data_IF_707228955145
#
_entry.id   IF_707228955145
#
_cell.length_a   1.000
_cell.length_b   1.000
_cell.length_c   1.000
_cell.angle_alpha   90.00
_cell.angle_beta   90.00
_cell.angle_gamma   90.00
#
_symmetry.space_group_name_H-M   'P 1'
#
loop_
_entity.id
_entity.type
_entity.pdbx_description
1 polymer ?
#
# COMPACT_ATOMS: atom_id res chain seq x y z
N UNK A 1 5.74 -43.66 -16.26
CA UNK A 1 6.24 -42.28 -16.87
C UNK A 1 5.38 -41.98 -15.84
N UNK A 2 6.30 -41.13 -15.15
CA UNK A 2 5.80 -40.33 -13.87
C UNK A 2 6.07 -38.67 -13.87
N UNK A 3 4.31 -37.34 -14.32
CA UNK A 3 5.27 -36.34 -13.93
C UNK A 3 5.24 -35.89 -12.59
N UNK A 4 6.17 -35.17 -12.37
CA UNK A 4 7.01 -34.53 -11.08
C UNK A 4 7.86 -33.95 -11.15
N UNK A 5 7.68 -32.45 -11.21
CA UNK A 5 8.47 -31.36 -11.24
C UNK A 5 7.90 -30.51 -10.12
N UNK A 6 7.46 -30.72 -9.18
CA UNK A 6 7.43 -30.09 -7.83
C UNK A 6 8.73 -29.10 -8.10
N UNK A 7 8.49 -27.64 -8.40
CA UNK A 7 9.49 -27.12 -8.06
C UNK A 7 10.11 -26.58 -6.33
N UNK A 8 10.31 -27.87 -5.78
CA UNK A 8 11.04 -28.26 -4.06
C UNK A 8 12.09 -27.29 -4.26
N UNK A 9 12.22 -26.29 -2.93
CA UNK A 9 12.88 -25.29 -2.83
C UNK A 9 14.16 -26.12 -2.42
N UNK A 10 14.81 -26.71 -3.33
CA UNK A 10 16.21 -26.95 -2.82
C UNK A 10 17.15 -25.93 -2.74
N UNK A 11 18.06 -25.99 -1.97
CA UNK A 11 19.04 -24.76 -1.26
C UNK A 11 18.61 -23.04 -1.53
N UNK A 12 17.61 -22.61 -1.38
CA UNK A 12 17.54 -21.88 -1.45
C UNK A 12 17.63 -20.81 0.30
N UNK A 13 18.37 -20.26 0.58
CA UNK A 13 19.02 -19.28 1.08
C UNK A 13 18.72 -19.29 2.60
N UNK A 14 16.76 -18.73 2.16
CA UNK A 14 15.70 -18.59 2.81
C UNK A 14 15.49 -19.82 3.40
N UNK A 15 15.57 -20.92 3.22
CA UNK A 15 14.98 -22.06 3.44
C UNK A 15 15.63 -22.18 5.08
N UNK A 16 14.97 -22.79 5.96
CA UNK A 16 14.26 -22.84 7.23
C UNK A 16 14.70 -21.57 7.92
N UNK A 17 14.20 -20.45 7.22
CA UNK A 17 14.01 -18.95 8.26
C UNK A 17 12.87 -18.65 7.43
N UNK A 18 11.94 -17.86 8.65
CA UNK A 18 10.75 -17.51 8.83
C UNK A 18 11.06 -15.78 8.24
N UNK A 19 10.33 -15.41 7.12
CA UNK A 19 10.46 -13.77 6.79
C UNK A 19 9.09 -13.55 8.10
N UNK A 20 10.00 -11.81 8.06
CA UNK A 20 8.74 -11.33 8.86
C UNK A 20 8.13 -9.86 7.57
N UNK A 21 6.85 -9.36 8.03
CA UNK A 21 6.47 -8.57 6.62
C UNK A 21 6.02 -7.15 8.05
N UNK A 22 6.91 -6.36 7.65
CA UNK A 22 6.44 -5.34 8.46
C UNK A 22 4.40 -4.71 7.73
N UNK A 23 3.55 -4.32 8.54
CA UNK A 23 2.53 -3.93 8.42
C UNK A 23 2.04 -2.79 7.34
N UNK A 24 1.57 -3.22 6.52
CA UNK A 24 0.87 -1.77 5.60
C UNK A 24 -0.09 -2.11 4.97
N UNK A 25 -0.81 -1.38 4.86
CA UNK A 25 -2.77 -1.76 4.27
C UNK A 25 -3.18 -2.03 5.05
N UNK A 26 -4.34 -2.33 4.91
CA UNK A 26 -5.37 -3.71 5.54
C UNK A 26 -5.29 -5.06 4.81
N UNK A 27 -4.55 -5.54 5.77
CA UNK A 27 -4.67 -7.05 5.67
C UNK A 27 -3.18 -7.31 3.91
N UNK A 28 -2.80 -6.53 3.86
CA UNK A 28 -1.88 -6.65 2.82
C UNK A 28 -0.63 -7.41 2.95
N UNK A 29 0.13 -6.96 4.28
CA UNK A 29 0.54 -7.84 5.00
C UNK A 29 0.61 -9.84 5.37
N UNK A 30 -0.78 -9.33 5.48
CA UNK A 30 -1.62 -11.32 5.56
C UNK A 30 -1.46 -12.10 4.64
N UNK A 31 -1.78 -11.23 3.14
CA UNK A 31 -2.00 -11.82 2.09
C UNK A 31 -0.80 -11.98 1.25
N UNK A 32 -0.02 -11.03 1.75
CA UNK A 32 1.77 -11.10 1.36
C UNK A 32 2.46 -12.26 1.85
N UNK A 33 2.65 -12.47 3.20
CA UNK A 33 2.79 -13.31 3.79
C UNK A 33 2.20 -14.99 3.08
N UNK A 34 0.85 -15.10 3.00
CA UNK A 34 0.49 -15.98 2.65
C UNK A 34 1.23 -16.46 0.98
N UNK A 35 1.52 -15.33 0.10
CA UNK A 35 2.18 -15.20 -1.10
C UNK A 35 3.35 -16.09 -1.07
N UNK A 36 4.48 -15.97 0.31
CA UNK A 36 5.15 -16.37 0.19
C UNK A 36 5.42 -17.93 1.02
N UNK A 37 4.40 -18.12 1.33
CA UNK A 37 4.05 -19.57 2.29
C UNK A 37 3.58 -20.65 0.74
N UNK A 38 2.99 -19.89 -0.16
CA UNK A 38 2.24 -20.97 -1.49
C UNK A 38 3.41 -21.45 -2.15
N UNK A 39 4.96 -20.16 -2.00
CA UNK A 39 5.96 -20.78 -2.84
C UNK A 39 6.85 -21.71 -1.86
N UNK A 40 6.77 -21.80 -0.37
CA UNK A 40 7.25 -22.77 0.32
C UNK A 40 8.21 -22.04 0.76
N UNK A 41 8.11 -20.43 1.09
CA UNK A 41 8.54 -20.17 2.37
C UNK A 41 8.24 -19.83 3.58
N UNK A 42 8.57 -19.68 4.63
CA UNK A 42 7.92 -19.36 5.77
C UNK A 42 7.57 -18.03 6.21
N UNK A 43 6.83 -17.49 6.37
CA UNK A 43 6.54 -15.83 6.50
C UNK A 43 5.62 -15.86 7.35
N UNK A 44 5.46 -14.88 8.25
CA UNK A 44 4.50 -13.30 9.01
C UNK A 44 4.87 -12.48 9.11
N UNK A 45 3.34 -11.86 9.55
CA UNK A 45 3.14 -10.28 9.59
C UNK A 45 4.44 -9.89 10.61
N UNK A 46 5.29 -8.63 11.37
CA UNK A 46 5.14 -8.87 12.39
C UNK A 46 4.34 -8.63 13.05
N UNK A 47 4.15 -8.26 14.76
CA UNK A 47 3.10 -8.28 15.57
C UNK A 47 2.36 -7.23 15.38
N UNK A 48 1.36 -6.71 15.89
CA UNK A 48 0.93 -5.72 15.90
C UNK A 48 1.32 -4.48 16.10
N UNK A 49 1.43 -3.22 15.78
CA UNK A 49 2.38 -2.18 16.03
C UNK A 49 1.56 -1.44 17.17
N UNK A 50 2.53 -1.11 18.05
CA UNK A 50 1.89 -0.57 19.50
C UNK A 50 2.72 0.19 20.48
N UNK A 51 2.91 0.62 21.77
CA UNK A 51 4.02 1.54 22.56
C UNK A 51 4.93 1.29 22.13
N UNK A 52 5.10 -0.23 22.62
CA UNK A 52 6.12 -0.88 22.56
C UNK A 52 7.23 -0.58 21.16
N UNK A 53 6.30 -0.48 20.26
CA UNK A 53 6.62 -0.51 18.91
C UNK A 53 7.72 0.88 18.64
N UNK A 54 6.83 2.35 19.66
CA UNK A 54 7.41 3.21 19.82
C UNK A 54 8.50 3.55 20.34
N UNK A 55 8.59 2.74 21.59
CA UNK A 55 9.83 3.03 22.19
C UNK A 55 10.71 2.18 22.14
N UNK A 56 10.92 1.09 21.40
CA UNK A 56 12.02 -0.09 20.57
C UNK A 56 12.79 1.24 19.55
N UNK A 57 11.03 1.91 18.52
CA UNK A 57 11.80 2.56 17.42
C UNK A 57 12.86 3.54 17.68
N UNK A 58 12.11 4.50 18.99
CA UNK A 58 13.05 5.82 19.52
C UNK A 58 14.32 4.81 20.19
N UNK A 59 14.51 3.87 21.01
CA UNK A 59 15.83 3.82 21.19
C UNK A 59 16.92 3.47 20.17
N UNK A 60 16.61 2.80 19.17
CA UNK A 60 17.09 2.38 18.14
C UNK A 60 17.32 3.64 16.74
N UNK A 61 16.83 4.79 17.12
CA UNK A 61 17.41 5.73 16.17
C UNK A 61 17.28 7.35 16.71
N UNK A 62 17.33 8.32 15.86
CA UNK A 62 18.19 9.20 16.61
C UNK A 62 17.47 10.43 16.28
N UNK A 63 16.24 10.36 15.31
CA UNK A 63 15.03 11.16 15.49
C UNK A 63 15.29 11.86 14.20
N UNK A 64 17.12 11.83 13.42
CA UNK A 64 16.41 12.12 11.95
C UNK A 64 16.16 11.09 10.55
N UNK A 65 15.75 10.63 11.73
CA UNK A 65 14.81 9.14 10.48
C UNK A 65 13.64 9.55 10.52
N UNK A 66 12.56 8.76 8.66
CA UNK A 66 11.44 9.44 9.16
C UNK A 66 10.56 8.53 10.17
N UNK A 67 9.71 9.00 10.41
CA UNK A 67 8.97 8.41 11.05
C UNK A 67 8.46 6.90 10.39
N UNK A 68 8.35 6.48 9.49
CA UNK A 68 7.99 5.04 8.92
C UNK A 68 9.43 4.41 9.49
N UNK A 69 10.76 4.69 9.19
CA UNK A 69 11.42 3.97 9.52
C UNK A 69 11.55 3.88 11.17
N UNK A 70 11.51 4.89 12.04
CA UNK A 70 11.54 4.20 13.01
C UNK A 70 10.30 3.02 13.82
N UNK A 71 8.92 3.23 13.37
CA UNK A 71 8.11 2.36 13.42
C UNK A 71 8.60 0.87 12.89
N UNK A 72 9.31 0.73 11.28
CA UNK A 72 9.23 -0.26 11.19
C UNK A 72 10.81 -0.93 11.62
N UNK A 73 11.83 -0.33 12.46
CA UNK A 73 12.71 -1.08 13.05
C UNK A 73 12.27 -1.44 14.40
N UNK A 74 11.08 -0.82 15.45
CA UNK A 74 10.38 -1.04 15.91
C UNK A 74 9.86 -2.46 16.25
N UNK A 75 9.33 -2.59 15.03
CA UNK A 75 8.56 -4.00 14.62
C UNK A 75 9.30 -4.97 14.75
N UNK A 76 10.11 -4.69 14.04
CA UNK A 76 11.67 -5.66 13.60
C UNK A 76 11.93 -6.16 15.07
N UNK A 77 12.20 -4.80 15.71
CA UNK A 77 13.01 -5.41 16.91
C UNK A 77 12.23 -6.23 18.17
N UNK A 78 10.88 -5.72 18.22
CA UNK A 78 9.49 -6.71 18.56
C UNK A 78 9.90 -7.95 18.27
N UNK A 79 10.41 -8.57 17.36
CA UNK A 79 10.30 -9.81 16.63
C UNK A 79 11.44 -10.56 17.49
N UNK A 80 12.93 -9.40 17.76
CA UNK A 80 14.08 -9.84 18.12
C UNK A 80 13.98 -10.12 19.62
N UNK A 81 13.42 -9.16 20.63
CA UNK A 81 13.28 -9.55 22.05
C UNK A 81 12.82 -10.60 22.06
N UNK A 82 11.94 -11.45 21.56
CA UNK A 82 10.95 -12.84 21.91
C UNK A 82 11.52 -13.79 22.67
N UNK A 83 11.63 -14.39 23.85
CA UNK A 83 12.83 -15.77 24.47
C UNK A 83 12.68 -16.56 23.19
N UNK A 84 11.70 -16.81 22.06
CA UNK A 84 11.66 -17.42 21.41
C UNK A 84 12.17 -17.60 20.20
N UNK A 85 12.92 -16.41 19.60
CA UNK A 85 13.28 -16.42 18.59
C UNK A 85 14.72 -16.86 18.36
N UNK A 86 15.04 -17.56 17.19
CA UNK A 86 16.17 -18.22 16.86
C UNK A 86 16.65 -17.30 15.94
N UNK A 87 17.75 -16.27 15.98
CA UNK A 87 17.63 -15.00 15.38
C UNK A 87 18.20 -15.93 13.90
N UNK A 88 19.33 -16.69 13.90
CA UNK A 88 20.32 -17.20 12.65
C UNK A 88 18.83 -17.89 11.88
N UNK A 89 17.45 -17.89 12.37
CA UNK A 89 16.30 -18.07 11.54
C UNK A 89 15.34 -16.91 11.20
N UNK A 90 16.02 -15.95 11.66
CA UNK A 90 14.89 -14.48 11.07
C UNK A 90 15.49 -14.28 9.60
N UNK A 91 14.51 -13.65 8.87
CA UNK A 91 14.59 -13.06 7.70
C UNK A 91 13.40 -11.84 7.96
N UNK A 92 14.05 -10.57 7.56
CA UNK A 92 13.24 -8.97 7.72
C UNK A 92 12.64 -8.64 6.06
N UNK A 93 11.69 -8.63 5.77
CA UNK A 93 11.08 -8.49 4.42
C UNK A 93 11.11 -6.82 4.46
N UNK A 94 11.96 -5.93 4.00
CA UNK A 94 12.72 -4.41 3.81
C UNK A 94 13.06 -4.01 2.63
N UNK A 95 11.96 -3.89 1.77
CA UNK A 95 11.89 -3.47 0.34
C UNK A 95 12.88 -2.31 0.16
N UNK A 96 13.39 -1.98 -0.79
CA UNK A 96 14.23 -0.65 -1.01
C UNK A 96 13.92 -0.03 -2.35
N UNK A 97 13.76 1.00 -2.54
CA UNK A 97 13.79 2.05 -3.67
C UNK A 97 14.90 2.96 -4.52
N UNK A 98 15.51 3.25 -5.44
CA UNK A 98 15.93 4.39 -5.82
C UNK A 98 15.19 5.76 -5.70
N UNK A 99 14.68 6.24 -5.13
CA UNK A 99 13.78 7.05 -4.75
C UNK A 99 14.54 8.50 -4.58
N UNK A 100 13.98 9.74 -4.62
CA UNK A 100 14.80 10.75 -3.91
C UNK A 100 14.74 11.15 -2.09
N UNK A 101 13.54 10.40 -1.84
CA UNK A 101 13.62 9.73 -0.37
C UNK A 101 14.35 9.18 0.16
N UNK A 102 14.52 9.25 1.84
CA UNK A 102 15.12 8.13 2.31
C UNK A 102 14.76 7.05 2.70
N UNK A 103 13.75 6.75 1.98
CA UNK A 103 13.77 5.08 1.89
C UNK A 103 14.77 4.22 1.16
N UNK A 104 15.59 4.64 0.65
CA UNK A 104 16.29 3.69 0.05
C UNK A 104 17.77 3.09 0.92
N UNK A 105 17.93 4.43 2.16
CA UNK A 105 18.72 4.27 3.26
C UNK A 105 17.90 3.14 4.50
N UNK A 106 16.72 2.39 4.44
CA UNK A 106 16.43 1.77 5.09
C UNK A 106 16.67 0.89 5.62
N UNK A 107 16.87 0.11 4.50
CA UNK A 107 17.75 -1.13 4.51
C UNK A 107 19.38 -1.59 4.68
N UNK A 108 20.11 -0.54 4.72
CA UNK A 108 21.53 -0.41 5.27
C UNK A 108 21.31 -0.24 6.72
N UNK A 109 20.72 0.97 6.59
CA UNK A 109 20.34 1.72 8.68
C UNK A 109 20.01 0.25 9.09
N UNK A 110 19.07 -0.68 9.04
CA UNK A 110 18.39 -1.54 9.78
C UNK A 110 19.78 -2.67 9.76
N UNK A 111 20.65 -2.89 8.58
CA UNK A 111 21.91 -3.84 8.71
C UNK A 111 22.57 -2.74 9.96
N UNK A 112 22.76 -1.82 9.77
CA UNK A 112 24.10 -0.96 11.07
C UNK A 112 23.67 -1.36 12.54
N UNK A 113 22.70 -0.92 12.75
CA UNK A 113 21.34 -1.48 13.89
C UNK A 113 21.55 -3.00 14.45
N UNK A 114 21.57 -3.72 12.99
CA UNK A 114 21.07 -5.82 13.98
C UNK A 114 22.91 -5.43 14.34
N UNK A 115 24.18 -5.14 13.35
CA UNK A 115 25.14 -5.13 13.63
C UNK A 115 25.76 -4.74 14.89
N UNK A 116 25.24 -3.55 15.09
CA UNK A 116 25.90 -3.11 16.32
C UNK A 116 25.47 -3.50 17.74
N UNK A 117 24.13 -4.18 17.85
CA UNK A 117 23.50 -5.27 18.75
C UNK A 117 24.25 -6.40 18.65
N UNK A 118 25.06 -7.02 18.06
CA UNK A 118 25.21 -8.15 18.24
C UNK A 118 23.62 -9.59 17.12
N UNK A 119 22.82 -8.60 16.38
CA UNK A 119 22.23 -9.33 15.57
C UNK A 119 22.47 -9.93 14.13
N UNK A 120 23.83 -10.02 14.03
CA UNK A 120 24.45 -10.33 12.83
C UNK A 120 24.00 -11.63 12.44
N UNK A 121 23.68 -12.50 12.46
CA UNK A 121 22.88 -13.28 11.80
C UNK A 121 21.48 -13.46 11.42
N UNK A 122 20.65 -12.42 11.29
CA UNK A 122 19.81 -11.83 11.01
C UNK A 122 20.32 -11.45 9.70
N UNK A 123 19.16 -12.09 9.01
CA UNK A 123 18.91 -11.43 7.36
C UNK A 123 17.89 -10.45 7.39
N UNK A 124 18.33 -9.95 6.08
CA UNK A 124 17.44 -8.76 5.50
C UNK A 124 17.41 -8.83 4.22
N UNK A 125 15.62 -9.32 3.99
CA UNK A 125 15.60 -9.46 2.21
C UNK A 125 15.50 -8.43 1.93
N UNK A 126 15.87 -7.44 1.07
CA UNK A 126 15.98 -6.15 0.60
C UNK A 126 15.76 -6.14 -1.08
N UNK A 127 14.91 -6.94 -1.74
CA UNK A 127 14.54 -6.65 -3.22
C UNK A 127 14.32 -5.21 -3.50
N UNK A 128 15.16 -4.68 -4.70
CA UNK A 128 14.83 -3.51 -5.12
C UNK A 128 14.11 -3.69 -6.54
N UNK A 129 13.36 -2.61 -6.92
CA UNK A 129 12.79 -2.34 -7.81
C UNK A 129 13.27 -2.75 -9.48
N UNK A 130 14.33 -2.28 -8.72
CA UNK A 130 15.25 -3.01 -10.22
C UNK A 130 15.81 -4.26 -10.46
N UNK A 131 16.30 -5.33 -9.35
CA UNK A 131 16.42 -6.33 -8.81
C UNK A 131 15.57 -7.48 -9.05
N UNK A 132 13.85 -7.30 -9.12
CA UNK A 132 13.12 -8.11 -8.69
C UNK A 132 13.06 -9.06 -8.20
N UNK A 133 13.78 -9.10 -6.71
CA UNK A 133 14.03 -10.14 -6.06
C UNK A 133 15.05 -11.27 -6.62
N UNK A 134 16.26 -10.64 -7.09
CA UNK A 134 17.54 -11.89 -7.39
C UNK A 134 17.67 -12.52 -6.25
N UNK A 135 17.21 -12.03 -4.93
CA UNK A 135 18.20 -12.94 -3.73
C UNK A 135 17.03 -14.17 -3.21
N UNK A 136 15.63 -14.54 -4.26
CA UNK A 136 15.06 -15.29 -4.36
C UNK A 136 15.43 -16.27 -5.36
N UNK A 137 16.46 -16.37 -5.82
CA UNK A 137 16.85 -17.12 -7.20
C UNK A 137 15.64 -17.62 -8.27
N UNK A 138 15.90 -18.91 -8.25
CA UNK A 138 14.58 -19.46 -9.25
C UNK A 138 13.25 -19.39 -8.48
N UNK A 139 12.70 -18.65 -6.78
CA UNK A 139 11.31 -18.89 -6.84
C UNK A 139 10.83 -17.07 -7.27
N UNK A 140 12.05 -16.37 -7.97
CA UNK A 140 11.79 -15.12 -8.18
C UNK A 140 10.76 -14.82 -9.01
N UNK A 141 10.16 -15.61 -10.08
CA UNK A 141 9.61 -15.26 -10.89
C UNK A 141 8.21 -15.92 -10.49
N UNK A 142 7.43 -16.73 -10.36
CA UNK A 142 6.37 -17.30 -9.34
C UNK A 142 6.29 -16.33 -8.23
N UNK A 143 7.31 -16.27 -7.15
CA UNK A 143 6.98 -15.06 -6.47
C UNK A 143 6.43 -13.56 -6.89
N UNK A 144 7.27 -12.98 -7.86
CA UNK A 144 6.64 -11.59 -8.40
C UNK A 144 5.17 -11.38 -8.80
N UNK A 145 4.87 -12.67 -9.29
CA UNK A 145 3.77 -12.95 -9.92
C UNK A 145 2.50 -13.14 -8.89
N UNK A 146 2.80 -13.80 -7.91
CA UNK A 146 1.90 -14.57 -6.85
C UNK A 146 1.72 -12.95 -5.69
N UNK A 147 2.94 -12.42 -5.78
CA UNK A 147 2.55 -11.21 -4.69
C UNK A 147 1.97 -10.37 -5.11
N UNK A 148 2.01 -9.94 -6.49
CA UNK A 148 1.14 -8.94 -7.39
C UNK A 148 0.00 -9.00 -7.14
N UNK A 149 -0.34 -10.73 -7.46
CA UNK A 149 -1.70 -10.99 -7.01
C UNK A 149 -2.55 -10.62 -5.68
N UNK A 150 -1.14 -11.11 -4.77
CA UNK A 150 -2.02 -10.68 -3.33
C UNK A 150 -1.78 -9.33 -2.95
N UNK A 151 -1.27 -8.56 -3.55
CA UNK A 151 -1.51 -7.18 -3.65
C UNK A 151 -2.87 -6.55 -3.67
N UNK A 152 -2.80 -6.69 -4.87
CA UNK A 152 -3.81 -6.55 -5.65
C UNK A 152 -5.29 -6.77 -4.85
N UNK A 153 -5.24 -8.48 -4.85
CA UNK A 153 -6.69 -8.66 -4.43
C UNK A 153 -6.67 -8.13 -2.97
N UNK A 154 -5.64 -7.61 -1.84
CA UNK A 154 -5.75 -7.38 -0.23
C UNK A 154 -5.93 -5.77 -0.98
N UNK A 155 -5.77 -5.03 -1.94
CA UNK A 155 -6.28 -3.78 -2.25
C UNK A 155 -7.60 -3.63 -2.27
N UNK A 156 -8.23 -4.91 -3.50
CA UNK A 156 -9.79 -4.51 -3.75
C UNK A 156 -10.63 -5.13 -2.41
N UNK A 157 -9.77 -5.69 -1.65
CA UNK A 157 -10.91 -5.82 -0.32
C UNK A 157 -10.64 -4.61 0.55
N UNK A 158 -9.97 -3.72 0.85
CA UNK A 158 -9.65 -2.90 1.29
C UNK A 158 -10.57 -1.93 0.90
N UNK A 159 -10.65 -1.63 -0.44
CA UNK A 159 -11.44 -0.71 -0.99
C UNK A 159 -12.85 -1.02 -0.93
N UNK A 160 -13.38 -2.15 -0.68
CA UNK A 160 -14.30 -2.51 -0.38
C UNK A 160 -15.34 -2.22 0.90
N UNK A 161 -13.89 -2.40 2.09
CA UNK A 161 -13.66 -2.22 3.54
C UNK A 161 -14.30 -0.42 3.55
N UNK A 162 -13.54 0.00 2.93
CA UNK A 162 -13.41 1.43 2.98
C UNK A 162 -15.36 2.46 2.33
N UNK A 163 -15.22 1.64 1.12
CA UNK A 163 -16.41 1.90 0.63
C UNK A 163 -17.82 1.57 1.18
N UNK A 164 -18.03 0.71 2.32
CA UNK A 164 -18.84 -0.08 2.81
C UNK A 164 -19.10 0.58 4.07
N UNK A 165 -17.96 0.42 4.75
CA UNK A 165 -18.22 0.24 6.45
C UNK A 165 -18.74 1.54 6.98
N UNK A 166 -18.07 2.85 6.13
CA UNK A 166 -19.41 4.41 6.58
C UNK A 166 -20.51 4.35 6.64
N UNK A 167 -20.96 2.82 5.51
CA UNK A 167 -22.53 2.48 5.71
C UNK A 167 -22.98 1.74 6.54
N UNK A 168 -22.69 0.96 7.20
CA UNK A 168 -23.26 0.06 7.74
C UNK A 168 -24.78 0.07 8.62
N UNK A 169 -25.34 -0.88 8.65
CA UNK A 169 -26.35 -0.63 9.96
C UNK A 169 -25.97 -1.11 11.54
N UNK A 170 -25.33 -1.89 11.24
CA UNK A 170 -24.69 -2.82 12.34
C UNK A 170 -22.97 -2.53 12.50
N UNK A 171 -22.48 -1.78 13.30
CA UNK A 171 -21.16 -1.65 13.48
C UNK A 171 -20.47 -2.80 13.62
N UNK A 172 -19.75 -3.31 12.95
CA UNK A 172 -18.38 -4.27 12.41
C UNK A 172 -19.08 -5.20 12.20
N UNK A 173 -20.34 -5.36 11.07
CA UNK A 173 -20.59 -6.15 10.34
C UNK A 173 -19.80 -6.07 8.95
N UNK A 174 -19.64 -5.04 8.37
CA UNK A 174 -18.29 -4.99 7.36
C UNK A 174 -17.02 -5.24 7.42
N UNK A 175 -16.64 -5.30 8.43
CA UNK A 175 -15.11 -5.59 9.05
C UNK A 175 -15.45 -7.06 9.60
N UNK A 176 -16.45 -7.93 9.72
CA UNK A 176 -16.11 -9.41 9.76
C UNK A 176 -16.76 -9.71 8.35
N UNK A 177 -16.99 -8.99 7.32
CA UNK A 177 -17.00 -9.61 6.23
C UNK A 177 -15.68 -9.60 5.20
N UNK A 178 -14.78 -8.35 5.83
CA UNK A 178 -13.44 -8.15 5.44
C UNK A 178 -12.49 -9.54 5.49
N UNK A 179 -12.65 -9.27 7.26
CA UNK A 179 -11.89 -10.58 7.89
C UNK A 179 -11.94 -12.38 7.36
N UNK A 180 -12.96 -12.38 6.73
CA UNK A 180 -13.54 -13.34 6.57
C UNK A 180 -13.15 -13.77 4.98
N UNK A 181 -13.23 -12.71 4.21
CA UNK A 181 -12.76 -12.54 2.76
C UNK A 181 -11.19 -12.27 2.47
N UNK A 182 -10.25 -11.88 3.69
CA UNK A 182 -8.88 -11.92 3.44
C UNK A 182 -8.86 -13.52 4.03
N UNK A 183 -9.37 -14.05 5.20
CA UNK A 183 -8.78 -15.42 5.67
C UNK A 183 -9.34 -16.24 4.36
N UNK A 184 -10.24 -16.42 3.59
CA UNK A 184 -10.72 -16.48 2.48
C UNK A 184 -9.43 -16.56 1.30
N UNK A 185 -9.15 -15.58 1.08
CA UNK A 185 -8.04 -14.90 -0.09
C UNK A 185 -6.35 -15.51 0.27
N UNK A 186 -6.10 -15.67 1.46
CA UNK A 186 -5.27 -15.94 2.45
C UNK A 186 -4.71 -17.87 1.88
N UNK A 187 -5.93 -18.23 2.41
CA UNK A 187 -5.99 -19.82 2.32
C UNK A 187 -6.28 -20.29 1.16
N UNK A 188 -6.60 -19.02 -0.12
CA UNK A 188 -6.93 -19.27 -1.71
C UNK A 188 -5.22 -19.40 -1.94
N UNK A 189 -4.31 -18.20 -1.74
CA UNK A 189 -3.01 -18.45 -1.88
C UNK A 189 -2.45 -19.44 -1.88
N UNK A 190 -2.56 -20.07 -0.40
CA UNK A 190 -1.71 -20.78 0.11
C UNK A 190 -2.27 -22.40 -0.37
N UNK A 191 -3.34 -22.75 -0.65
CA UNK A 191 -4.08 -24.01 -1.48
C UNK A 191 -3.65 -24.31 -2.76
N UNK A 192 -3.99 -23.11 -3.54
CA UNK A 192 -3.73 -23.09 -4.72
C UNK A 192 -2.40 -22.80 -5.22
N UNK A 193 -2.24 -24.27 -6.58
CA UNK A 193 -0.41 -23.98 -7.06
C UNK A 193 -0.54 -22.81 -7.69
N UNK A 194 0.74 -22.80 -7.75
CA UNK A 194 1.37 -21.55 -8.13
C UNK A 194 2.02 -21.20 -9.78
N UNK A 195 0.81 -22.25 -9.82
CA UNK A 195 0.99 -22.15 -12.10
C UNK A 195 -0.33 -20.89 -12.64
N UNK A 196 0.04 -19.78 -13.30
CA UNK A 196 -0.22 -18.72 -13.04
C UNK A 196 -1.83 -18.69 -13.62
N UNK A 197 -2.34 -19.48 -14.94
CA UNK A 197 -3.82 -19.58 -15.02
C UNK A 197 -4.44 -20.07 -14.03
N UNK A 198 -4.14 -21.08 -12.87
CA UNK A 198 -5.03 -22.08 -12.23
C UNK A 198 -4.80 -20.96 -10.71
N UNK A 199 -3.67 -20.12 -10.63
CA UNK A 199 -4.10 -19.27 -9.52
C UNK A 199 -4.90 -18.32 -10.13
N UNK A 200 -4.55 -17.69 -11.08
CA UNK A 200 -5.62 -16.63 -11.28
C UNK A 200 -6.97 -16.79 -11.55
N UNK A 201 -7.40 -18.19 -11.92
CA UNK A 201 -8.56 -18.18 -11.60
C UNK A 201 -9.23 -18.69 -10.09
N UNK A 202 -9.00 -19.17 -9.22
CA UNK A 202 -8.82 -19.83 -8.24
C UNK A 202 -9.10 -18.14 -7.06
N UNK A 203 -8.58 -17.54 -7.62
CA UNK A 203 -8.10 -15.78 -6.74
C UNK A 203 -9.44 -15.32 -7.53
N UNK A 204 -9.67 -14.80 -8.80
CA UNK A 204 -10.97 -14.39 -9.44
C UNK A 204 -12.04 -15.34 -8.25
N UNK A 205 -12.09 -16.34 -8.32
CA UNK A 205 -13.53 -17.00 -7.38
C UNK A 205 -13.54 -16.54 -5.85
N UNK A 206 -12.31 -16.29 -5.03
CA UNK A 206 -12.13 -15.85 -4.04
C UNK A 206 -12.60 -14.45 -3.93
N UNK A 207 -12.33 -13.27 -5.15
CA UNK A 207 -12.95 -12.11 -5.05
C UNK A 207 -14.61 -12.17 -5.54
N UNK A 208 -15.15 -12.72 -6.03
CA UNK A 208 -16.66 -13.21 -6.47
C UNK A 208 -17.17 -13.74 -5.01
N UNK A 209 -16.54 -14.42 -3.89
CA UNK A 209 -17.13 -14.81 -2.95
C UNK A 209 -16.70 -13.83 -1.63
N UNK A 210 -15.97 -12.73 -1.78
CA UNK A 210 -15.32 -11.74 -1.04
C UNK A 210 -16.91 -10.69 -1.52
N UNK A 211 -17.40 -10.38 -2.55
CA UNK A 211 -17.82 -9.54 -3.06
C UNK A 211 -19.43 -9.90 -3.01
N UNK A 212 -19.47 -11.57 -2.66
CA UNK A 212 -21.00 -11.82 -2.56
C UNK A 212 -21.22 -11.72 -0.55
N UNK A 213 -20.16 -11.61 0.35
CA UNK A 213 -19.83 -11.40 1.57
C UNK A 213 -20.29 -9.66 1.88
N UNK A 214 -19.86 -9.07 0.92
CA UNK A 214 -19.56 -7.75 1.15
C UNK A 214 -21.68 -7.29 0.98
N UNK A 215 -21.82 -7.66 -0.23
CA UNK A 215 -23.15 -7.42 -0.58
C UNK A 215 -24.31 -7.66 0.49
N UNK A 216 -23.96 -8.76 1.07
CA UNK A 216 -24.82 -9.29 2.23
C UNK A 216 -25.32 -8.53 3.28
N UNK A 217 -24.08 -7.59 3.56
CA UNK A 217 -24.14 -6.80 4.50
C UNK A 217 -25.12 -5.21 4.57
N UNK A 218 -26.09 -5.25 5.72
CA UNK A 218 -26.79 -4.14 5.52
C UNK A 218 -26.58 -3.08 5.51
N UNK A 219 -26.80 -1.69 4.61
CA UNK A 219 -26.15 -0.47 4.22
C UNK A 219 -26.86 0.29 4.26
N UNK A 220 -26.97 1.46 5.04
CA UNK A 220 -27.88 3.05 4.80
C UNK A 220 -27.33 3.72 3.49
N UNK A 221 -28.70 4.34 2.61
CA UNK A 221 -28.57 4.67 1.71
C UNK A 221 -28.09 5.83 1.43
N UNK A 222 -27.67 6.78 2.77
CA UNK A 222 -27.29 8.26 2.75
C UNK A 222 -25.96 8.14 2.22
N UNK A 223 -25.78 9.13 1.46
CA UNK A 223 -24.22 9.17 0.56
C UNK A 223 -23.13 10.16 1.75
N UNK A 224 -22.47 9.76 2.73
CA UNK A 224 -21.12 10.46 3.07
C UNK A 224 -20.02 11.85 1.98
N UNK A 225 -20.23 12.52 2.73
CA UNK A 225 -19.17 13.28 2.31
C UNK A 225 -17.72 12.76 1.59
N UNK A 226 -17.42 12.44 0.12
CA UNK A 226 -16.23 11.32 0.28
C UNK A 226 -14.69 12.48 0.34
N UNK A 227 -14.01 12.02 0.71
CA UNK A 227 -12.81 12.17 1.12
C UNK A 227 -11.38 11.57 0.71
N UNK A 228 -11.05 12.06 -0.47
CA UNK A 228 -9.75 11.68 -1.12
C UNK A 228 -8.41 11.79 0.19
N UNK A 229 -7.99 10.30 0.22
CA UNK A 229 -6.48 10.41 1.03
C UNK A 229 -5.32 9.96 0.23
N UNK A 230 -4.38 10.76 -0.02
CA UNK A 230 -3.19 10.66 -0.61
C UNK A 230 -2.05 11.11 0.38
N UNK A 231 -0.59 10.35 0.41
CA UNK A 231 0.47 11.00 1.15
C UNK A 231 1.77 10.45 0.94
N UNK A 232 2.45 9.94 2.04
CA UNK A 232 3.22 8.91 2.22
C UNK A 232 2.81 7.66 2.26
N UNK A 233 3.31 6.90 1.35
CA UNK A 233 2.73 5.17 1.33
C UNK A 233 2.65 4.48 2.51
N UNK A 234 3.82 4.56 3.15
CA UNK A 234 3.80 3.72 4.38
C UNK A 234 3.01 4.33 5.33
N UNK A 235 2.79 5.77 6.03
CA UNK A 235 2.45 6.56 7.04
C UNK A 235 0.83 6.25 6.76
N UNK A 236 0.67 6.64 4.83
CA UNK A 236 -1.09 6.55 4.60
C UNK A 236 -1.62 5.47 4.74
N UNK A 237 -0.76 4.45 4.31
CA UNK A 237 -1.19 2.63 4.83
C UNK A 237 -1.28 2.20 6.30
N UNK A 238 -0.49 2.95 7.31
CA UNK A 238 0.04 1.73 8.18
C UNK A 238 -1.29 2.46 9.27
N UNK A 239 -2.19 1.85 9.98
CA UNK A 239 -3.18 2.66 10.60
C UNK A 239 -2.52 3.11 11.97
N UNK A 240 -1.54 2.09 13.00
CA UNK A 240 -0.49 2.98 13.67
C UNK A 240 0.05 4.55 13.41
N UNK A 241 0.64 3.99 12.34
CA UNK A 241 1.31 5.77 12.15
C UNK A 241 0.91 6.86 11.75
N UNK A 242 -0.72 6.79 11.57
CA UNK A 242 -1.32 7.81 11.47
C UNK A 242 -2.83 8.15 12.18
N UNK A 243 -2.68 7.30 13.11
CA UNK A 243 -3.13 7.26 14.39
C UNK A 243 -5.01 7.04 14.13
N UNK A 244 -5.36 6.19 12.96
CA UNK A 244 -6.51 5.65 12.72
C UNK A 244 -6.83 6.57 11.85
N UNK A 245 -6.27 7.56 11.40
CA UNK A 245 -7.49 8.91 10.91
C UNK A 245 -8.25 8.73 10.11
N UNK A 246 -8.56 7.35 8.99
CA UNK A 246 -9.78 6.75 8.10
C UNK A 246 -10.47 6.54 8.88
N UNK A 247 -10.63 5.53 10.06
CA UNK A 247 -11.77 5.43 11.21
C UNK A 247 -12.58 6.77 11.64
N UNK A 248 -11.12 7.36 12.41
CA UNK A 248 -11.19 8.66 12.95
C UNK A 248 -12.74 9.74 11.79
N UNK A 249 -12.06 9.85 11.17
CA UNK A 249 -13.07 10.47 9.92
C UNK A 249 -14.27 9.43 9.26
N UNK A 250 -14.78 8.55 9.34
CA UNK A 250 -15.33 7.36 9.34
C UNK A 250 -16.87 7.84 10.63
N UNK A 251 -16.21 8.40 11.77
CA UNK A 251 -16.62 8.65 13.36
C UNK A 251 -17.56 10.14 12.99
N UNK A 252 -16.68 10.98 12.32
CA UNK A 252 -17.67 12.11 11.41
C UNK A 252 -18.13 11.98 10.18
N UNK A 253 -18.79 10.65 9.94
CA UNK A 253 -19.27 10.47 8.97
C UNK A 253 -18.89 10.90 7.29
N UNK A 254 -17.83 10.51 7.18
CA UNK A 254 -16.93 10.39 5.78
C UNK A 254 -17.25 9.20 5.02
N UNK A 255 -17.09 8.97 4.13
CA UNK A 255 -16.34 8.12 3.12
C UNK A 255 -15.24 8.47 2.57
N UNK A 256 -13.99 7.40 2.88
CA UNK A 256 -12.66 7.68 2.56
C UNK A 256 -12.50 7.21 1.23
N UNK A 257 -11.47 7.27 0.77
CA UNK A 257 -10.95 7.15 -0.54
C UNK A 257 -9.25 7.20 -0.34
N UNK A 258 -8.72 6.16 -0.02
CA UNK A 258 -7.68 6.07 -0.15
C UNK A 258 -6.66 5.50 -1.58
N UNK A 259 -5.90 6.37 -1.73
CA UNK A 259 -5.11 5.74 -3.00
C UNK A 259 -4.30 4.50 -2.22
N UNK A 260 -4.44 3.38 -3.34
CA UNK A 260 -3.77 1.76 -3.04
C UNK A 260 -2.20 1.64 -2.73
N UNK A 261 -1.72 0.20 -2.63
CA UNK A 261 -0.93 -0.04 -2.41
C UNK A 261 -0.02 -0.29 -4.31
N UNK A 262 -0.52 -0.38 -4.90
CA UNK A 262 -0.57 -0.96 -6.25
C UNK A 262 -0.46 -0.21 -7.41
N UNK A 263 -0.84 1.65 -6.74
CA UNK A 263 -0.79 2.75 -7.64
C UNK A 263 1.02 2.55 -7.49
N UNK A 264 1.39 2.63 -6.63
CA UNK A 264 2.91 2.42 -6.41
C UNK A 264 3.65 1.89 -7.08
N UNK A 265 3.29 0.22 -7.90
CA UNK A 265 4.00 -0.39 -8.39
C UNK A 265 3.74 0.21 -9.72
N UNK A 266 2.59 0.30 -10.10
CA UNK A 266 1.99 1.14 -11.18
C UNK A 266 3.45 1.99 -11.26
N UNK A 267 3.27 3.35 -10.78
CA UNK A 267 4.19 4.37 -11.14
C UNK A 267 5.69 3.59 -11.12
N UNK A 268 5.95 2.95 -9.76
CA UNK A 268 7.45 2.13 -10.46
C UNK A 268 8.17 2.07 -11.97
N UNK A 269 6.53 0.90 -12.14
CA UNK A 269 7.02 0.05 -13.88
C UNK A 269 6.94 1.51 -14.42
N UNK A 270 5.88 2.53 -14.80
CA UNK A 270 6.19 3.72 -15.66
C UNK A 270 7.80 4.58 -15.75
N UNK A 271 8.00 4.72 -14.39
CA UNK A 271 9.57 5.28 -14.09
C UNK A 271 10.47 4.81 -14.81
N UNK A 272 10.43 3.05 -14.44
CA UNK A 272 11.63 2.33 -15.30
C UNK A 272 11.82 2.33 -16.69
N UNK A 273 10.11 2.56 -17.69
CA UNK A 273 10.22 2.10 -19.04
C UNK A 273 10.71 3.92 -19.11
N UNK A 274 10.40 4.82 -18.46
CA UNK A 274 11.14 6.29 -19.01
C UNK A 274 12.71 6.33 -18.73
N UNK A 275 13.37 5.51 -17.42
CA UNK A 275 14.26 5.48 -17.54
C UNK A 275 14.80 4.33 -18.88
N UNK A 276 14.30 3.23 -19.38
CA UNK A 276 15.31 2.78 -20.05
C UNK A 276 14.81 3.64 -21.37
N UNK A 277 13.62 4.54 -21.54
CA UNK A 277 13.63 5.58 -22.89
C UNK A 277 14.75 6.55 -23.01
N UNK A 278 14.96 7.22 -21.46
CA UNK A 278 16.07 7.93 -21.72
C UNK A 278 17.38 7.95 -21.88
N UNK A 279 17.78 5.84 -21.35
CA UNK A 279 18.85 5.92 -21.52
C UNK A 279 19.42 4.92 -22.77
N UNK A 280 18.32 5.22 -23.89
CA UNK A 280 18.54 4.17 -25.06
C UNK A 280 18.12 2.92 -25.12
N UNK A 281 17.52 2.28 -24.15
CA UNK A 281 17.90 0.93 -24.44
C UNK A 281 16.73 0.46 -24.28
N UNK A 282 15.50 1.43 -25.50
CA UNK A 282 14.26 0.57 -25.20
C UNK A 282 14.09 -0.65 -26.18
N UNK A 283 15.19 -1.74 -27.24
CA UNK A 283 15.38 -2.44 -27.59
C UNK A 283 16.27 -3.44 -27.30
N UNK A 284 16.59 -3.23 -25.73
CA UNK A 284 16.95 -4.33 -25.47
C UNK A 284 16.01 -5.58 -24.70
N UNK A 285 16.44 -7.02 -24.39
CA UNK A 285 15.52 -8.26 -23.55
C UNK A 285 14.85 -7.56 -22.10
N UNK A 286 15.87 -6.37 -21.73
CA UNK A 286 15.17 -5.52 -20.37
C UNK A 286 14.13 -5.15 -20.85
N UNK A 287 13.80 -4.52 -21.93
CA UNK A 287 12.35 -3.39 -22.08
C UNK A 287 11.53 -4.65 -22.71
N UNK A 288 11.94 -5.60 -23.30
CA UNK A 288 10.79 -6.65 -23.61
C UNK A 288 10.26 -7.46 -22.32
N UNK A 289 11.15 -8.14 -21.29
CA UNK A 289 10.79 -8.12 -20.20
C UNK A 289 10.23 -7.39 -18.98
N UNK A 290 10.30 -5.99 -19.11
CA UNK A 290 9.34 -5.03 -18.56
C UNK A 290 7.73 -4.72 -19.55
N UNK A 291 7.96 -5.41 -20.79
CA UNK A 291 6.60 -5.35 -21.49
C UNK A 291 5.69 -6.10 -21.56
N UNK A 292 6.86 -7.36 -20.91
CA UNK A 292 5.52 -8.55 -21.11
C UNK A 292 5.40 -8.58 -19.70
N UNK A 293 5.50 -8.07 -18.89
CA UNK A 293 5.51 -8.03 -16.98
C UNK A 293 4.21 -7.07 -16.98
N UNK A 294 4.48 -5.87 -17.55
CA UNK A 294 3.44 -4.83 -17.98
C UNK A 294 1.75 -5.49 -18.34
N UNK A 295 2.40 -6.62 -19.36
CA UNK A 295 0.93 -6.99 -20.22
C UNK A 295 0.16 -7.94 -19.07
N UNK A 296 1.07 -8.84 -18.19
CA UNK A 296 0.49 -9.83 -17.72
C UNK A 296 0.13 -9.13 -16.10
N UNK A 297 0.53 -8.40 -15.40
CA UNK A 297 0.22 -7.23 -14.59
C UNK A 297 -1.36 -6.72 -15.00
N UNK A 298 -1.02 -6.07 -16.57
CA UNK A 298 -2.53 -5.36 -16.37
C UNK A 298 -3.52 -6.74 -17.01
N UNK A 299 -3.29 -7.77 -17.11
CA UNK A 299 -4.41 -8.77 -17.86
C UNK A 299 -5.10 -9.11 -16.17
N UNK A 300 -3.65 -9.54 -15.14
CA UNK A 300 -4.41 -10.44 -13.70
C UNK A 300 -5.24 -9.49 -13.45
N UNK A 301 -4.84 -7.52 -12.90
CA UNK A 301 -5.15 -6.52 -12.40
C UNK A 301 -6.91 -6.42 -13.11
N UNK A 302 -7.36 -6.46 -14.55
CA UNK A 302 -8.51 -6.50 -15.26
C UNK A 302 -9.37 -7.95 -15.15
N UNK A 303 -8.37 -9.10 -14.91
CA UNK A 303 -9.15 -10.43 -14.40
C UNK A 303 -10.04 -10.20 -12.93
N UNK A 304 -9.26 -9.55 -12.05
CA UNK A 304 -9.14 -9.79 -10.73
C UNK A 304 -10.18 -8.28 -10.16
N UNK A 305 -10.31 -7.40 -11.02
CA UNK A 305 -11.09 -6.35 -10.54
C UNK A 305 -12.40 -6.63 -11.07
N UNK A 306 -12.55 -7.26 -12.55
CA UNK A 306 -13.97 -7.27 -12.83
C UNK A 306 -15.27 -7.93 -12.41
N UNK A 307 -14.77 -8.49 -11.61
CA UNK A 307 -15.74 -8.71 -10.26
C UNK A 307 -16.59 -7.44 -9.46
N UNK A 308 -16.02 -6.95 -9.57
CA UNK A 308 -16.17 -5.29 -8.62
C UNK A 308 -16.92 -4.12 -9.81
N UNK A 309 -16.71 -4.40 -11.42
CA UNK A 309 -16.75 -3.20 -11.81
C UNK A 309 -18.49 -2.56 -11.46
N UNK A 310 -19.55 -3.34 -11.24
CA UNK A 310 -20.64 -2.40 -11.11
C UNK A 310 -19.78 -1.38 -9.51
N UNK A 311 -19.11 -2.42 -8.30
CA UNK A 311 -19.25 -2.12 -6.98
C UNK A 311 -18.36 -0.74 -6.69
N UNK A 312 -17.50 -0.64 -7.98
CA UNK A 312 -16.59 0.43 -7.77
C UNK A 312 -17.10 1.65 -8.89
N UNK A 313 -17.86 1.48 -9.82
CA UNK A 313 -18.46 2.50 -10.44
C UNK A 313 -18.15 3.82 -9.24
N UNK A 314 -18.11 5.33 -10.08
CA UNK A 314 -17.43 6.10 -9.74
C UNK A 314 -16.74 6.67 -8.65
N UNK A 315 -16.19 5.06 -8.38
CA UNK A 315 -14.99 4.97 -7.27
C UNK A 315 -13.69 4.11 -8.07
N UNK A 316 -13.48 4.40 -9.36
CA UNK A 316 -12.64 3.52 -10.61
C UNK A 316 -11.30 4.04 -10.25
N UNK A 317 -10.36 2.76 -10.24
CA UNK A 317 -8.69 3.18 -9.93
C UNK A 317 -8.00 4.19 -11.42
N UNK A 318 -8.22 5.04 -11.44
CA UNK A 318 -7.17 5.32 -13.21
C UNK A 318 -5.98 4.65 -13.50
N UNK A 319 -5.69 4.50 -14.55
CA UNK A 319 -4.43 4.58 -14.88
C UNK A 319 -3.24 5.49 -14.41
N UNK A 320 -2.16 4.84 -14.47
CA UNK A 320 -1.10 5.46 -13.70
C UNK A 320 -0.38 6.40 -15.18
N UNK A 321 -0.71 6.72 -15.78
CA UNK A 321 -0.49 7.59 -16.83
C UNK A 321 -1.38 8.88 -16.94
N UNK A 322 -2.46 8.69 -16.62
CA UNK A 322 -4.21 9.58 -16.35
C UNK A 322 -3.65 10.49 -14.70
N UNK A 323 -2.85 9.55 -13.97
CA UNK A 323 -2.39 10.30 -12.72
C UNK A 323 -1.57 11.55 -13.16
N UNK A 324 -0.20 11.04 -13.82
CA UNK A 324 1.04 11.77 -14.17
C UNK A 324 0.46 12.85 -14.83
N UNK A 325 -0.68 12.60 -15.99
CA UNK A 325 -0.92 13.70 -16.61
C UNK A 325 -1.99 14.76 -16.19
N UNK A 326 -2.66 14.24 -14.69
CA UNK A 326 -3.33 15.24 -13.70
C UNK A 326 -2.84 16.05 -13.24
N UNK A 327 -0.83 15.40 -12.93
CA UNK A 327 -0.14 16.24 -12.16
C UNK A 327 0.75 17.39 -12.96
N UNK A 328 1.03 17.66 -14.31
CA UNK A 328 1.34 18.10 -15.10
C UNK A 328 1.19 19.36 -15.46
N UNK A 329 0.22 20.14 -15.41
CA UNK A 329 0.48 21.22 -14.61
C UNK A 329 1.36 22.40 -13.67
N UNK A 330 1.16 21.27 -12.66
CA UNK A 330 1.58 21.76 -11.04
C UNK A 330 2.76 21.08 -10.66
N UNK A 331 3.22 19.80 -10.87
CA UNK A 331 4.66 18.97 -10.70
C UNK A 331 4.77 18.13 -12.05
N UNK A 332 5.29 18.37 -12.78
CA UNK A 332 5.71 17.36 -13.82
C UNK A 332 6.97 16.24 -13.69
N UNK A 333 6.73 15.41 -14.38
CA UNK A 333 6.61 14.22 -13.80
C UNK A 333 8.91 14.46 -14.70
N UNK A 334 9.06 15.58 -15.82
CA UNK A 334 10.28 15.35 -16.26
C UNK A 334 11.12 16.28 -15.19
N UNK A 335 10.57 16.94 -14.30
CA UNK A 335 11.53 17.98 -13.21
C UNK A 335 11.10 17.62 -12.00
N UNK A 336 10.31 16.39 -11.73
CA UNK A 336 10.23 15.87 -10.47
C UNK A 336 10.04 14.47 -10.31
N UNK A 337 10.53 13.79 -9.01
CA UNK A 337 10.46 12.29 -9.04
C UNK A 337 9.99 11.87 -8.05
N UNK A 338 9.22 10.62 -7.72
CA UNK A 338 8.49 9.99 -6.34
C UNK A 338 7.50 10.46 -6.11
N UNK A 339 7.01 9.77 -5.13
CA UNK A 339 4.90 10.27 -4.74
C UNK A 339 4.91 11.47 -4.34
N UNK A 340 5.57 12.29 -4.67
CA UNK A 340 4.54 14.05 -4.70
C UNK A 340 4.31 14.52 -6.24
N UNK A 341 4.32 13.28 -6.98
CA UNK A 341 4.01 13.67 -8.21
C UNK A 341 2.61 12.45 -8.82
N UNK A 342 2.99 11.57 -7.39
CA UNK A 342 1.63 10.72 -7.51
C UNK A 342 0.85 11.64 -6.92
N UNK A 343 0.27 11.71 -5.58
CA UNK A 343 0.05 12.57 -4.62
C UNK A 343 -0.59 13.99 -5.65
N UNK A 344 0.07 14.74 -5.95
CA UNK A 344 -0.46 15.88 -6.79
C UNK A 344 -1.30 15.51 -7.82
N UNK A 345 -1.18 14.66 -8.84
CA UNK A 345 -1.69 14.39 -9.83
C UNK A 345 -3.18 13.21 -9.34
N UNK A 346 -3.27 12.66 -8.13
CA UNK A 346 -3.98 11.94 -7.64
C UNK A 346 -5.61 12.84 -6.85
N UNK A 347 -4.44 14.24 -6.32
CA UNK A 347 -5.48 15.08 -5.97
C UNK A 347 -6.51 15.62 -6.68
N UNK A 348 -5.80 15.81 -7.97
CA UNK A 348 -6.70 16.53 -8.64
C UNK A 348 -7.68 15.48 -9.46
N UNK A 349 -7.55 14.24 -9.72
CA UNK A 349 -8.32 12.92 -9.94
C UNK A 349 -9.51 13.11 -9.33
N UNK A 350 -9.43 12.91 -7.73
CA UNK A 350 -10.22 12.44 -6.87
C UNK A 350 -11.50 13.96 -6.76
N UNK A 351 -10.46 15.00 -6.98
CA UNK A 351 -11.54 16.11 -7.06
C UNK A 351 -12.20 15.98 -8.44
N UNK A 352 -11.76 15.25 -9.43
CA UNK A 352 -12.74 15.60 -10.66
C UNK A 352 -13.38 14.49 -10.60
N UNK A 353 -13.47 13.31 -9.52
CA UNK A 353 -14.47 12.20 -9.32
C UNK A 353 -14.94 13.07 -8.07
N UNK A 354 -15.45 14.01 -7.77
CA UNK A 354 -16.42 14.45 -6.78
C UNK A 354 -15.94 14.55 -4.90
N UNK A 355 -14.95 14.17 -5.03
CA UNK A 355 -14.25 14.09 -3.79
C UNK A 355 -14.56 15.56 -2.79
N UNK A 356 -15.46 15.64 -1.97
CA UNK A 356 -15.79 16.86 -1.14
C UNK A 356 -14.24 17.40 -0.69
N UNK A 357 -13.29 16.82 -0.46
CA UNK A 357 -11.94 16.80 0.21
C UNK A 357 -11.30 16.49 0.33
N UNK A 358 -9.68 17.04 0.08
CA UNK A 358 -8.54 15.91 -0.02
C UNK A 358 -7.87 16.36 1.54
N UNK A 359 -7.03 15.01 1.86
CA UNK A 359 -6.33 14.71 2.87
C UNK A 359 -5.03 14.35 2.74
N UNK A 360 -3.97 15.00 2.97
CA UNK A 360 -2.32 14.45 2.70
C UNK A 360 -1.74 13.53 4.34
N UNK A 361 -1.95 12.68 4.28
CA UNK A 361 -1.19 11.85 5.26
C UNK A 361 0.51 11.73 4.92
N UNK A 362 1.43 12.54 6.02
CA UNK A 362 2.20 12.26 5.85
C UNK A 362 3.52 12.39 7.16
N UNK A 363 4.80 11.94 6.59
CA UNK A 363 5.49 12.04 8.24
C UNK A 363 5.93 13.32 8.63
N UNK A 364 6.34 13.88 9.63
CA UNK A 364 7.16 14.79 10.02
C UNK A 364 8.45 15.08 9.20
N UNK A 365 8.90 16.34 8.64
CA UNK A 365 9.80 16.21 7.70
C UNK A 365 9.68 15.63 6.00
N UNK A 366 8.29 15.16 5.94
CA UNK A 366 8.39 14.28 5.03
C UNK A 366 8.85 14.92 3.60
N UNK A 367 9.32 14.59 2.88
CA UNK A 367 10.30 15.77 1.09
C UNK A 367 8.35 15.94 0.44
N UNK A 368 8.02 14.78 0.75
CA UNK A 368 7.22 14.57 -0.82
C UNK A 368 5.94 14.86 -0.09
N UNK A 369 5.46 15.00 1.28
CA UNK A 369 4.25 16.03 1.71
C UNK A 369 4.95 17.49 2.04
N UNK A 370 5.92 17.85 2.09
CA UNK A 370 6.51 19.41 2.11
C UNK A 370 6.50 19.48 0.42
N UNK A 371 6.75 19.32 -0.03
CA UNK A 371 6.63 19.82 -1.84
C UNK A 371 4.73 19.71 -2.12
N UNK A 372 4.34 18.71 -1.43
CA UNK A 372 2.84 18.63 -2.27
C UNK A 372 2.52 19.69 -1.12
N UNK A 373 2.86 19.82 -0.13
CA UNK A 373 1.68 20.99 0.82
C UNK A 373 1.76 22.36 0.12
N UNK A 374 3.24 22.71 -0.55
CA UNK A 374 3.39 24.00 -0.98
C UNK A 374 2.56 24.29 -2.76
N UNK A 375 2.07 23.21 -2.72
CA UNK A 375 2.12 23.24 -4.39
C UNK A 375 0.17 23.07 -4.23
N UNK A 376 -0.48 22.72 -3.47
CA UNK A 376 -2.00 22.58 -3.13
C UNK A 376 -2.56 23.52 -2.92
N UNK A 377 -2.18 24.52 -2.34
CA UNK A 377 -2.95 26.47 -2.95
C UNK A 377 -3.47 26.39 -3.94
N UNK A 378 -2.50 26.15 -5.01
CA UNK A 378 -2.69 26.37 -6.12
C UNK A 378 -3.24 25.58 -6.72
N UNK A 379 -3.32 24.17 -6.35
CA UNK A 379 -4.73 22.86 -6.97
C UNK A 379 -6.31 23.46 -6.20
N UNK A 380 -5.95 23.97 -4.99
CA UNK A 380 -7.33 24.32 -4.34
C UNK A 380 -8.12 25.20 -5.04
N UNK A 381 -7.18 26.37 -5.10
CA UNK A 381 -7.59 27.70 -6.42
C UNK A 381 -8.31 27.52 -7.58
N UNK A 382 -7.57 26.43 -8.34
CA UNK A 382 -8.06 25.88 -9.68
C UNK A 382 -9.07 24.52 -9.90
N UNK A 383 -9.22 24.24 -8.38
CA UNK A 383 -10.67 23.24 -8.25
C UNK A 383 -11.42 23.64 -7.56
N UNK A 384 -11.56 24.89 -7.41
CA UNK A 384 -12.84 25.88 -6.96
C UNK A 384 -12.90 26.07 -6.10
N UNK A 385 -11.47 25.69 -5.03
CA UNK A 385 -11.67 26.20 -3.56
C UNK A 385 -11.57 24.63 -2.90
N UNK A 386 -11.45 23.50 -3.02
CA UNK A 386 -11.58 22.96 -2.43
C UNK A 386 -10.89 22.76 -1.49
N UNK A 387 -11.18 21.96 -0.27
CA UNK A 387 -10.46 21.89 1.10
C UNK A 387 -9.23 20.51 0.56
N UNK A 388 -7.83 21.39 0.85
CA UNK A 388 -6.78 20.15 0.94
C UNK A 388 -6.41 19.90 2.46
N UNK A 389 -5.98 19.63 3.01
CA UNK A 389 -4.92 19.38 4.55
C UNK A 389 -4.18 18.45 4.74
N UNK A 390 -2.80 18.63 5.00
CA UNK A 390 -1.85 18.01 5.47
C UNK A 390 -2.08 17.55 6.65
N UNK A 391 -1.68 16.31 7.49
CA UNK A 391 -1.69 15.90 9.11
C UNK A 391 -0.17 15.18 8.82
N UNK A 392 0.64 15.58 9.85
CA UNK A 392 1.81 15.51 9.46
C UNK A 392 2.24 14.39 11.35
N UNK A 393 2.28 13.21 10.91
CA UNK A 393 2.60 12.48 12.54
C UNK A 393 4.37 12.35 12.42
N UNK A 394 4.34 11.97 13.22
CA UNK A 394 5.87 11.87 14.32
C UNK A 394 5.60 10.79 15.48
N UNK A 395 4.95 10.34 15.93
CA UNK A 395 4.36 9.76 16.89
C UNK A 395 4.37 10.58 17.94
N UNK A 396 4.10 11.70 18.40
CA UNK A 396 3.85 12.51 19.50
C UNK A 396 2.01 12.73 19.40
N UNK A 397 1.61 12.57 20.15
CA UNK A 397 0.54 13.19 20.46
C UNK A 397 -0.22 14.24 20.15
N UNK A 398 -0.88 14.56 18.73
CA UNK A 398 -1.82 15.22 18.01
C UNK A 398 -3.16 15.56 18.51
N UNK A 399 -3.92 16.73 18.64
CA UNK A 399 -5.15 16.83 18.33
C UNK A 399 -6.03 16.46 17.47
N UNK A 400 -5.95 15.32 16.82
CA UNK A 400 -6.28 14.94 15.66
C UNK A 400 -7.98 15.36 15.74
N UNK A 401 -8.65 14.92 16.60
CA UNK A 401 -10.19 15.20 16.31
C UNK A 401 -10.32 16.03 16.28
N UNK A 402 -10.13 17.17 17.05
CA UNK A 402 -10.24 18.78 16.98
C UNK A 402 -10.03 18.93 15.06
N UNK A 403 -9.03 18.71 14.88
CA UNK A 403 -8.62 19.05 13.42
C UNK A 403 -8.88 18.14 12.69
N UNK A 404 -9.72 17.47 12.77
CA UNK A 404 -10.77 16.61 12.02
C UNK A 404 -12.06 17.00 11.52
N UNK A 405 -12.47 17.40 13.18
CA UNK A 405 -13.99 18.08 13.29
C UNK A 405 -13.79 19.61 12.31
N UNK A 406 -12.35 20.45 12.04
CA UNK A 406 -12.88 21.80 11.44
C UNK A 406 -13.03 20.98 10.03
N UNK A 407 -11.58 20.11 10.09
CA UNK A 407 -11.88 19.57 8.33
C UNK A 407 -13.08 19.68 7.95
N UNK A 408 -13.66 18.73 8.71
CA UNK A 408 -15.35 17.91 8.14
C UNK A 408 -16.18 19.33 7.67
N UNK A 409 -16.06 20.12 8.59
CA UNK A 409 -16.89 21.50 8.25
C UNK A 409 -16.53 22.44 7.24
N UNK A 410 -15.22 22.08 7.10
CA UNK A 410 -14.89 22.70 5.71
C UNK A 410 -15.14 21.87 4.34
N UNK A 411 -15.29 20.27 4.47
CA UNK A 411 -15.71 19.30 3.57
C UNK A 411 -16.83 19.70 2.93
N UNK A 412 -18.23 19.82 3.98
CA UNK A 412 -19.47 19.76 3.99
C UNK A 412 -19.58 21.08 3.18
N UNK A 413 -18.81 22.35 3.89
CA UNK A 413 -19.44 23.57 3.19
C UNK A 413 -18.72 23.65 1.74
N UNK A 414 -17.61 23.14 1.82
CA UNK A 414 -17.23 23.05 0.23
C UNK A 414 -18.57 22.08 -0.45
N UNK A 415 -19.13 21.10 -0.33
CA UNK A 415 -19.81 20.37 -1.12
C UNK A 415 -21.47 20.49 -1.22
N UNK A 416 -21.45 21.27 -0.33
CA UNK A 416 -23.31 22.28 -0.10
C UNK A 416 -22.94 23.43 -1.10
N UNK A 417 -22.15 24.40 -1.36
CA UNK A 417 -21.63 25.67 -2.22
C UNK A 417 -21.72 25.01 -3.78
N UNK A 418 -20.72 23.65 -3.71
CA UNK A 418 -20.42 23.05 -5.28
C UNK A 418 -21.85 22.38 -5.66
N UNK A 419 -22.39 21.95 -4.76
CA UNK A 419 -24.09 21.57 -4.94
C UNK A 419 -24.83 22.10 -5.77
N UNK A 420 -24.63 23.54 -5.02
CA UNK A 420 -25.57 25.00 -5.62
C UNK A 420 -24.88 25.16 -6.50
N UNK A 421 -23.68 25.31 -7.32
CA UNK A 421 -23.23 25.73 -8.34
C UNK A 421 -23.47 24.94 -9.32
N UNK A 422 -24.48 24.46 -9.80
CA UNK A 422 -24.17 22.90 -10.62
C UNK A 422 -25.73 22.72 -10.95
N UNK A 423 -26.56 23.64 -10.05
CA UNK A 423 -28.42 23.86 -10.75
C UNK A 423 -28.39 25.11 -11.19
#
# INVERSE_FOLDING_TARGET
MLPGTNGTAGDHPLKGKRIYIPPMAYGSARAFASAFRAIGLDAEPTPPSDHRTRELGARYTSGDECYPAKVTVGDFVKVLERPETDLGRVAFFMPTAQGPCRFGQYAPYLRHVLDANGWRDVEILSPTSQNAYAGLGSLAGPFVRTGWRALLCADLLQKLLLMRRPYEERRGDVEAAYEASLTDLCSTLEETPAEPPVQLQALKESMVRARGRFRKVATRAERAPLIGIVGEIFCRLNTFSNENLVQCLEGYGAEAWVSDLVEWIWYTNSEHFRKLKLTGRMWTAEALGAWVRKRVQKRDEHVLAEPFHEDFAGREEPDIYEILDCARPYLPREGAFGEMVLNVGKVVYLAKKGAAGIIDISPFTCMNGIVCEAIYPRISRDLGGIPIRNFYFDGTQSDLDRDLGVYMELARSYQTGSLASTR
#
